data_IF_571771657837
#
_entry.id   IF_571771657837
#
_cell.length_a   1.000
_cell.length_b   1.000
_cell.length_c   1.000
_cell.angle_alpha   90.00
_cell.angle_beta   90.00
_cell.angle_gamma   90.00
#
_symmetry.space_group_name_H-M   'P 1'
#
loop_
_entity.id
_entity.type
_entity.pdbx_description
1 polymer ?
#
# COMPACT_ATOMS: atom_id res chain seq x y z
N UNK A 1 -9.29 -15.12 -4.78
CA UNK A 1 -8.22 -13.94 -5.04
C UNK A 1 -8.29 -13.56 -6.45
N UNK A 2 -9.02 -12.27 -6.87
CA UNK A 2 -8.61 -12.23 -8.16
C UNK A 2 -6.83 -11.76 -8.65
N UNK A 3 -6.40 -12.90 -9.41
CA UNK A 3 -4.81 -12.82 -9.79
C UNK A 3 -4.71 -11.56 -10.70
N UNK A 4 -5.20 -10.90 -11.43
CA UNK A 4 -5.13 -9.74 -12.68
C UNK A 4 -4.36 -9.17 -12.51
N UNK A 5 -4.14 -8.23 -11.15
CA UNK A 5 -3.63 -7.78 -11.50
C UNK A 5 -2.38 -7.17 -10.62
N UNK A 6 -1.57 -8.34 -10.57
CA UNK A 6 0.41 -9.04 -10.37
C UNK A 6 0.70 -8.35 -11.65
N UNK A 7 1.96 -7.87 -11.73
CA UNK A 7 2.59 -8.32 -13.43
C UNK A 7 4.17 -8.66 -13.16
N UNK A 8 4.44 -9.53 -12.20
CA UNK A 8 5.48 -10.82 -12.02
C UNK A 8 5.16 -12.13 -10.65
N UNK A 9 5.13 -13.05 -11.72
CA UNK A 9 5.15 -14.38 -10.57
C UNK A 9 6.51 -14.83 -10.54
N UNK A 10 7.28 -15.17 -9.33
CA UNK A 10 7.77 -16.63 -9.24
C UNK A 10 7.51 -17.46 -8.30
N UNK A 11 6.82 -18.74 -8.75
CA UNK A 11 6.13 -19.88 -8.01
C UNK A 11 7.25 -21.12 -8.06
N UNK A 12 7.81 -21.01 -6.75
CA UNK A 12 8.29 -21.87 -6.65
C UNK A 12 7.94 -23.27 -6.45
N UNK A 13 8.04 -24.24 -7.30
CA UNK A 13 7.08 -25.34 -7.60
C UNK A 13 8.31 -26.65 -6.69
N UNK A 14 8.05 -27.54 -6.37
CA UNK A 14 8.88 -28.84 -5.84
C UNK A 14 9.93 -29.26 -6.87
N UNK A 15 10.65 -28.30 -7.21
CA UNK A 15 12.19 -28.34 -7.85
C UNK A 15 12.56 -29.31 -7.82
N UNK A 16 12.73 -29.78 -8.91
CA UNK A 16 13.41 -31.12 -9.34
C UNK A 16 14.95 -31.42 -8.44
N UNK A 17 15.78 -31.12 -9.45
CA UNK A 17 17.27 -31.53 -8.41
C UNK A 17 18.00 -30.60 -7.38
N UNK A 18 17.88 -31.51 -6.35
CA UNK A 18 18.52 -30.12 -4.82
C UNK A 18 19.48 -29.69 -5.39
N UNK A 19 19.68 -28.28 -4.97
CA UNK A 19 20.95 -27.79 -4.89
C UNK A 19 21.64 -28.22 -2.82
N UNK A 20 22.85 -28.45 -3.11
CA UNK A 20 23.96 -28.61 -2.50
C UNK A 20 23.64 -27.94 -1.08
N UNK A 21 24.00 -26.30 -1.23
CA UNK A 21 23.87 -25.26 -0.01
C UNK A 21 22.48 -24.35 -0.40
N UNK A 22 21.72 -24.26 -1.08
CA UNK A 22 20.64 -24.04 -1.38
C UNK A 22 19.22 -25.17 -1.12
N UNK A 23 19.60 -26.11 -0.91
CA UNK A 23 18.14 -27.14 -0.44
C UNK A 23 17.15 -27.36 -1.69
N UNK A 24 16.04 -27.48 -1.11
CA UNK A 24 15.02 -27.80 -2.11
C UNK A 24 13.91 -26.76 -1.95
N UNK A 25 13.01 -25.98 -3.01
CA UNK A 25 11.98 -25.29 -2.38
C UNK A 25 12.74 -23.73 -2.17
N UNK A 26 13.55 -23.51 -3.09
CA UNK A 26 14.81 -22.45 -2.75
C UNK A 26 14.09 -21.51 -3.69
N UNK A 27 14.34 -19.63 -3.76
CA UNK A 27 14.73 -18.81 -4.30
C UNK A 27 15.60 -17.76 -3.59
N UNK A 28 17.21 -17.96 -3.89
CA UNK A 28 18.02 -17.47 -3.59
C UNK A 28 18.94 -17.20 -4.95
N UNK A 29 20.05 -16.82 -4.60
CA UNK A 29 21.72 -16.38 -5.02
C UNK A 29 22.60 -17.41 -4.68
N UNK A 30 23.64 -17.99 -5.58
CA UNK A 30 24.12 -18.15 -4.96
C UNK A 30 25.90 -18.07 -5.28
N UNK A 31 27.21 -18.07 -5.13
CA UNK A 31 28.37 -17.87 -5.13
C UNK A 31 28.21 -16.33 -5.69
N UNK A 32 28.24 -15.36 -4.53
CA UNK A 32 28.14 -13.51 -4.84
C UNK A 32 26.77 -13.25 -6.06
N UNK A 33 25.83 -14.16 -6.30
CA UNK A 33 25.02 -14.33 -7.58
C UNK A 33 24.30 -12.57 -6.35
N UNK A 34 23.22 -12.11 -7.19
CA UNK A 34 22.41 -11.08 -6.74
C UNK A 34 21.39 -11.22 -7.44
N UNK A 35 19.56 -11.39 -7.01
CA UNK A 35 18.75 -11.54 -7.10
C UNK A 35 18.29 -9.73 -6.99
N UNK A 36 17.50 -9.43 -7.80
CA UNK A 36 17.00 -7.95 -8.10
C UNK A 36 15.63 -8.68 -8.15
N UNK A 37 14.69 -8.00 -7.72
CA UNK A 37 13.21 -7.66 -7.81
C UNK A 37 12.56 -6.50 -7.43
N UNK A 38 12.39 -5.85 -8.70
CA UNK A 38 11.69 -4.86 -9.11
C UNK A 38 10.20 -4.90 -9.34
N UNK A 39 8.79 -4.17 -8.49
CA UNK A 39 8.16 -4.10 -9.31
C UNK A 39 7.76 -2.68 -9.81
N UNK A 40 6.46 -2.79 -10.40
CA UNK A 40 6.23 -1.66 -11.36
C UNK A 40 6.85 -0.18 -10.45
N UNK A 41 7.62 0.28 -11.05
CA UNK A 41 8.20 1.75 -10.31
C UNK A 41 7.34 3.10 -10.31
N UNK A 42 7.33 3.42 -9.04
CA UNK A 42 6.50 4.59 -8.75
C UNK A 42 7.03 5.70 -8.77
N UNK A 43 6.70 6.97 -9.22
CA UNK A 43 7.22 8.11 -8.90
C UNK A 43 7.64 8.48 -7.64
N UNK A 44 6.11 8.44 -6.70
CA UNK A 44 6.36 8.38 -5.40
C UNK A 44 5.79 7.42 -4.60
N UNK A 45 6.17 6.62 -3.14
CA UNK A 45 5.31 5.71 -2.69
C UNK A 45 4.28 6.00 -1.77
N UNK A 46 4.29 7.59 -1.15
CA UNK A 46 3.65 7.90 -0.19
C UNK A 46 2.99 9.34 -0.40
N UNK A 47 1.87 9.82 0.05
CA UNK A 47 1.24 10.93 0.09
C UNK A 47 0.92 11.62 1.47
N UNK A 48 0.20 12.72 1.46
CA UNK A 48 -0.27 12.58 2.83
C UNK A 48 -1.72 13.34 2.50
N UNK A 49 -3.07 13.21 3.51
CA UNK A 49 -4.27 13.22 3.02
C UNK A 49 -4.07 14.75 2.71
N UNK A 50 -5.17 14.99 1.76
CA UNK A 50 -5.33 16.84 1.81
C UNK A 50 -6.57 17.48 2.41
N UNK A 51 -7.14 16.64 2.86
CA UNK A 51 -7.98 16.90 3.81
C UNK A 51 -8.09 16.05 5.09
N UNK A 52 -9.01 16.08 6.38
CA UNK A 52 -9.29 14.92 7.10
C UNK A 52 -10.07 13.93 6.77
N UNK A 53 -9.21 12.52 6.92
CA UNK A 53 -10.06 11.75 6.85
C UNK A 53 -11.49 11.62 7.33
N UNK A 54 -12.42 11.66 7.07
CA UNK A 54 -14.31 11.78 7.79
C UNK A 54 -14.68 10.07 8.12
N UNK A 55 -14.74 10.22 9.08
CA UNK A 55 -15.24 8.96 9.78
C UNK A 55 -16.77 8.17 8.86
N UNK A 56 -16.66 7.10 8.69
CA UNK A 56 -18.05 6.45 7.45
C UNK A 56 -18.31 7.31 6.18
N UNK A 57 -17.06 7.57 5.84
CA UNK A 57 -16.90 8.30 4.18
C UNK A 57 -16.02 6.81 3.53
N UNK A 58 -16.38 6.72 2.22
CA UNK A 58 -15.37 5.79 1.85
C UNK A 58 -14.29 6.85 0.11
N UNK A 59 -13.91 7.62 0.72
CA UNK A 59 -13.05 8.41 -0.48
C UNK A 59 -12.09 9.19 0.63
N UNK A 60 -11.16 9.60 -0.02
CA UNK A 60 -9.79 10.04 0.89
C UNK A 60 -9.19 10.93 -0.24
N UNK A 61 -8.75 12.29 -0.09
CA UNK A 61 -8.18 13.64 -1.17
C UNK A 61 -6.71 13.31 -0.91
N UNK A 62 -6.12 13.33 -1.89
CA UNK A 62 -4.49 13.27 -1.41
C UNK A 62 -3.70 14.78 -1.61
N UNK A 63 -2.72 15.05 -0.83
CA UNK A 63 -1.84 16.36 -1.33
C UNK A 63 -1.24 16.35 -2.92
N UNK A 64 -1.36 14.97 -3.59
CA UNK A 64 -0.38 14.54 -4.52
C UNK A 64 -1.52 14.04 -5.70
N UNK A 65 -1.44 14.19 -6.51
CA UNK A 65 -1.91 13.19 -7.54
C UNK A 65 -1.89 12.05 -7.58
N UNK A 66 -2.61 11.22 -7.59
CA UNK A 66 -2.43 9.60 -7.80
C UNK A 66 -1.68 8.90 -8.71
N UNK A 67 -2.59 9.73 -10.15
CA UNK A 67 -1.78 9.36 -11.62
C UNK A 67 -0.48 9.92 -11.38
N UNK A 68 -0.12 10.72 -11.13
CA UNK A 68 1.50 11.65 -11.22
C UNK A 68 2.74 10.87 -10.50
N UNK A 69 1.95 9.94 -9.53
CA UNK A 69 2.49 9.41 -8.37
C UNK A 69 2.66 7.71 -8.80
N UNK A 70 2.01 7.38 -9.58
CA UNK A 70 1.92 6.20 -10.42
C UNK A 70 0.82 5.10 -9.86
N UNK A 71 0.51 5.62 -8.99
CA UNK A 71 -0.63 4.20 -8.59
C UNK A 71 -1.56 4.14 -9.44
N UNK A 72 -2.24 2.76 -8.91
CA UNK A 72 -3.42 2.34 -9.78
C UNK A 72 -4.60 1.67 -9.14
N UNK A 73 -5.93 2.02 -9.62
CA UNK A 73 -6.49 1.04 -8.98
C UNK A 73 -6.30 -0.44 -8.80
N UNK A 74 -6.93 -1.03 -7.96
CA UNK A 74 -6.38 -2.00 -7.16
C UNK A 74 -5.15 -2.01 -6.46
N UNK A 75 -4.73 -0.99 -6.28
CA UNK A 75 -3.40 -0.90 -5.75
C UNK A 75 -4.10 -1.16 -4.13
N UNK A 76 -2.84 -1.38 -3.46
CA UNK A 76 -3.29 -1.25 -2.17
C UNK A 76 -2.45 0.25 -0.98
N UNK A 77 -3.52 0.44 -0.27
CA UNK A 77 -2.85 1.82 0.46
C UNK A 77 -3.20 1.90 1.76
N UNK A 78 -2.18 2.15 2.64
CA UNK A 78 -2.32 2.08 4.08
C UNK A 78 -2.81 3.57 4.51
N UNK A 79 -3.87 3.98 5.12
CA UNK A 79 -3.70 5.03 5.75
C UNK A 79 -2.88 5.25 7.26
N UNK A 80 -2.64 5.83 7.91
CA UNK A 80 -1.97 5.44 9.13
C UNK A 80 -1.62 7.15 9.88
N UNK A 81 -2.16 7.65 11.07
CA UNK A 81 -1.59 9.41 12.05
C UNK A 81 0.07 9.38 11.96
N UNK A 82 -0.15 10.81 11.98
CA UNK A 82 1.19 10.77 11.75
C UNK A 82 1.99 11.54 13.28
N UNK A 83 1.43 11.59 13.91
CA UNK A 83 1.40 11.53 15.27
C UNK A 83 1.31 11.26 16.46
N UNK A 84 2.51 10.70 17.82
CA UNK A 84 1.54 9.93 19.06
C UNK A 84 0.63 10.61 19.56
N UNK A 85 -0.64 9.66 19.83
CA UNK A 85 -1.11 10.73 20.15
C UNK A 85 -2.46 11.47 19.29
N UNK A 86 -2.43 10.98 18.39
CA UNK A 86 -3.43 11.18 16.88
C UNK A 86 -4.52 9.98 17.38
N UNK A 87 -5.51 10.15 16.84
CA UNK A 87 -6.97 9.28 16.89
C UNK A 87 -6.36 8.32 15.97
N UNK A 88 -7.03 7.43 16.19
CA UNK A 88 -7.31 6.11 15.67
C UNK A 88 -6.26 5.29 15.17
N UNK A 89 -6.94 4.06 14.08
CA UNK A 89 -5.30 3.25 14.05
C UNK A 89 -5.29 3.19 12.29
N UNK A 90 -4.22 2.69 12.44
CA UNK A 90 -3.82 2.56 11.16
C UNK A 90 -4.70 1.53 10.14
N UNK A 91 -4.68 1.61 8.62
CA UNK A 91 -6.10 1.10 8.18
C UNK A 91 -5.98 1.05 6.81
N UNK A 92 -6.12 -0.13 6.36
CA UNK A 92 -5.91 -0.86 4.99
C UNK A 92 -6.93 -0.72 3.96
N UNK A 93 -6.66 -0.22 2.87
CA UNK A 93 -7.72 -0.61 1.90
C UNK A 93 -7.24 -0.67 0.17
N UNK A 94 -8.32 -1.20 -0.30
CA UNK A 94 -7.56 -1.07 -2.00
C UNK A 94 -8.16 -0.17 -2.64
N UNK A 95 -7.53 0.57 -3.76
CA UNK A 95 -7.89 2.00 -4.42
C UNK A 95 -9.54 1.13 -5.38
N UNK A 96 -10.30 1.58 -5.22
CA UNK A 96 -11.68 1.29 -6.11
C UNK A 96 -12.19 2.58 -7.32
N UNK A 97 -10.74 3.76 -7.86
CA UNK A 97 -11.10 4.50 -8.50
C UNK A 97 -10.42 5.70 -8.05
N UNK A 98 -10.01 6.68 -9.24
CA UNK A 98 -10.20 8.19 -9.06
C UNK A 98 -10.76 8.76 -9.41
N UNK A 99 -10.77 10.06 -8.38
CA UNK A 99 -12.02 11.17 -8.78
C UNK A 99 -11.28 12.33 -8.76
N UNK A 100 -11.68 13.42 -9.45
CA UNK A 100 -11.80 15.30 -9.67
C UNK A 100 -10.63 15.39 -7.91
N UNK A 101 -10.20 16.08 -7.81
CA UNK A 101 -8.98 16.62 -7.02
C UNK A 101 -8.16 15.87 -5.98
N UNK A 102 -7.09 15.35 -6.78
CA UNK A 102 -6.69 14.00 -6.26
C UNK A 102 -7.04 12.96 -5.23
N UNK A 103 -8.43 12.80 -5.44
CA UNK A 103 -9.51 12.08 -4.44
C UNK A 103 -9.06 10.21 -5.15
N UNK A 104 -9.22 9.77 -4.06
CA UNK A 104 -9.23 8.13 -4.32
C UNK A 104 -10.85 7.47 -3.81
N UNK A 105 -11.37 6.57 -4.31
CA UNK A 105 -12.18 5.79 -3.87
C UNK A 105 -11.65 4.45 -3.12
N UNK A 106 -12.01 4.21 -2.27
CA UNK A 106 -11.75 3.31 -1.15
C UNK A 106 -12.33 1.72 -1.01
N UNK A 107 -11.99 0.86 -1.36
CA UNK A 107 -12.38 -0.32 -1.15
C UNK A 107 -12.14 -1.22 -0.04
N UNK A 108 -12.91 -2.28 0.62
CA UNK A 108 -11.95 -2.92 1.33
C UNK A 108 -11.31 -3.62 0.53
N UNK A 109 -10.23 -4.35 1.51
CA UNK A 109 -8.26 -4.75 1.66
C UNK A 109 -8.76 -5.57 0.14
N UNK A 110 -9.88 -6.49 0.24
CA UNK A 110 -10.40 -7.73 -1.20
C UNK A 110 -10.30 -7.48 -2.00
N UNK A 111 -10.64 -5.70 -1.98
CA UNK A 111 -11.31 -4.97 -3.52
C UNK A 111 -12.65 -5.40 -3.78
N UNK A 112 -13.39 -5.55 -3.14
CA UNK A 112 -15.03 -6.03 -3.16
C UNK A 112 -16.07 -5.31 -3.40
N UNK A 113 -16.17 -4.58 -2.11
CA UNK A 113 -17.05 -3.90 -1.46
C UNK A 113 -16.23 -2.61 -1.19
N UNK A 114 -17.17 -1.58 -0.77
CA UNK A 114 -16.82 -0.08 -0.42
C UNK A 114 -15.87 0.16 1.22
N UNK A 115 -14.56 0.65 1.25
CA UNK A 115 -13.85 0.40 2.38
C UNK A 115 -13.97 1.94 2.86
N UNK A 116 -14.66 1.53 4.19
CA UNK A 116 -15.21 2.79 5.16
C UNK A 116 -14.51 2.90 6.14
N UNK A 117 -13.82 4.29 6.05
CA UNK A 117 -12.86 4.93 7.22
C UNK A 117 -13.47 4.97 8.78
N UNK A 118 -13.01 3.69 9.39
CA UNK A 118 -13.42 3.86 11.04
C UNK A 118 -12.95 4.42 11.86
N UNK A 119 -11.68 5.37 11.79
CA UNK A 119 -10.90 6.18 12.20
C UNK A 119 -11.20 7.78 12.01
N UNK A 120 -11.21 8.91 12.97
CA UNK A 120 -10.82 10.06 12.63
C UNK A 120 -9.55 10.67 12.02
N UNK A 121 -9.14 10.60 10.90
CA UNK A 121 -7.81 11.05 10.56
C UNK A 121 -7.58 12.51 10.75
N UNK A 122 -7.77 12.78 12.09
CA UNK A 122 -7.29 14.21 12.33
C UNK A 122 -6.33 15.22 13.49
N UNK A 123 -5.66 15.72 12.64
CA UNK A 123 -4.45 16.87 13.58
C UNK A 123 -4.40 17.62 14.61
N UNK A 124 -3.87 16.90 15.71
CA UNK A 124 -4.34 18.59 16.73
C UNK A 124 -3.15 18.45 17.27
N UNK A 125 -2.81 20.06 16.65
CA UNK A 125 -1.23 20.50 16.95
C UNK A 125 -1.13 20.71 18.39
N UNK A 126 -0.51 19.80 19.14
CA UNK A 126 0.07 19.75 19.65
C UNK A 126 0.70 20.92 20.95
N UNK A 127 1.20 21.78 20.36
CA UNK A 127 2.09 23.18 20.59
C UNK A 127 2.54 23.64 19.54
N UNK A 128 1.29 24.64 19.49
CA UNK A 128 1.59 26.03 18.12
C UNK A 128 0.80 27.18 19.19
N UNK A 129 1.75 28.25 19.55
CA UNK A 129 1.30 29.45 20.05
C UNK A 129 1.46 29.88 18.50
N UNK A 130 0.10 30.78 18.30
CA UNK A 130 -0.22 31.71 17.31
C UNK A 130 0.57 31.53 16.13
N UNK A 131 0.51 31.44 15.12
CA UNK A 131 0.60 30.85 13.23
C UNK A 131 1.67 29.98 13.07
N UNK A 132 1.35 28.53 13.56
CA UNK A 132 2.00 27.45 12.38
C UNK A 132 1.46 26.61 12.02
N UNK A 133 1.21 26.57 10.64
CA UNK A 133 0.84 25.70 9.53
C UNK A 133 1.36 24.39 9.73
N UNK A 134 1.21 23.80 10.21
CA UNK A 134 1.84 22.04 10.40
C UNK A 134 1.05 21.20 9.35
N UNK A 135 1.69 20.92 8.80
CA UNK A 135 0.63 19.65 7.60
C UNK A 135 1.14 18.81 8.14
N UNK A 136 0.07 18.30 9.78
CA UNK A 136 0.20 17.02 10.21
C UNK A 136 -0.90 15.73 9.92
N UNK A 137 -1.13 16.27 8.84
CA UNK A 137 -2.35 14.99 8.06
C UNK A 137 -1.86 13.52 7.99
N UNK A 138 -2.93 12.48 7.76
CA UNK A 138 -2.34 11.15 7.66
C UNK A 138 -1.34 11.06 6.46
N UNK A 139 -0.73 10.10 7.09
CA UNK A 139 -0.01 9.28 5.86
C UNK A 139 -0.76 8.39 4.86
N UNK A 140 -0.79 8.39 3.98
CA UNK A 140 -1.43 7.40 2.70
C UNK A 140 -0.36 6.84 2.14
N UNK A 141 0.37 5.52 2.51
CA UNK A 141 1.42 4.87 2.11
C UNK A 141 0.63 3.94 0.84
N UNK A 142 1.45 3.93 -0.65
CA UNK A 142 0.83 2.84 -1.22
C UNK A 142 1.83 1.76 -0.83
N UNK A 143 0.68 0.81 -1.13
CA UNK A 143 1.62 -1.09 -0.79
C UNK A 143 1.71 -1.16 -2.24
N UNK A 144 2.65 -1.08 -3.03
CA UNK A 144 2.88 -2.14 -4.48
C UNK A 144 2.80 -3.53 -4.74
N UNK A 145 2.03 -4.14 -4.40
CA UNK A 145 2.29 -6.05 -4.20
C UNK A 145 2.15 -6.37 -5.81
N UNK A 146 2.91 -6.22 -6.42
CA UNK A 146 3.24 -6.50 -8.12
C UNK A 146 3.70 -7.37 -8.24
N UNK A 147 4.79 -7.65 -7.89
CA UNK A 147 5.19 -9.40 -7.69
C UNK A 147 5.42 -10.09 -6.22
N UNK A 148 4.74 -11.22 -6.68
CA UNK A 148 4.45 -12.70 -5.78
C UNK A 148 5.38 -13.60 -6.13
N UNK A 149 6.37 -13.67 -4.88
CA UNK A 149 6.83 -14.72 -4.72
C UNK A 149 6.36 -16.02 -3.95
N UNK A 150 5.95 -17.46 -3.88
CA UNK A 150 5.31 -17.96 -3.27
C UNK A 150 6.12 -19.46 -3.92
N UNK A 151 5.78 -20.65 -2.89
CA UNK A 151 6.10 -21.91 -2.43
C UNK A 151 4.43 -23.02 -2.73
N UNK A 152 5.16 -24.08 -2.32
CA UNK A 152 4.63 -25.21 -3.01
C UNK A 152 3.10 -25.51 -1.79
N UNK A 153 3.12 -24.30 -0.43
CA UNK A 153 2.54 -24.15 0.61
C UNK A 153 0.91 -23.26 0.01
N UNK A 154 1.39 -23.35 -1.15
CA UNK A 154 0.23 -22.13 -1.83
C UNK A 154 -1.00 -23.45 -2.39
N UNK A 155 -1.34 -24.20 -2.18
CA UNK A 155 -2.63 -24.83 -2.27
C UNK A 155 -4.05 -23.93 -2.49
N UNK A 156 -4.52 -24.46 -3.91
CA UNK A 156 -5.98 -23.72 -4.27
C UNK A 156 -6.78 -24.35 -3.26
#
# INVERSE_FOLDING_TARGET
MNLTSKQGYIYIKNNGLKHTSVYTCAFGAYNAGKIHVSGRPLARTWSLLADRGIYGTSSISLLHNPDDMGWRVGDRVVVAPTVPSSRGNAEDYAIGGFEANNTIKLLNKDGTSSGIISSVFESKALFTGENMTALMQAEVINLPRNTMITGGDFQH
#
